data_IF_441343379205
#
_entry.id   IF_441343379205
#
_cell.length_a   1.000
_cell.length_b   1.000
_cell.length_c   1.000
_cell.angle_alpha   90.00
_cell.angle_beta   90.00
_cell.angle_gamma   90.00
#
_symmetry.space_group_name_H-M   'P 1'
#
loop_
_entity.id
_entity.type
_entity.pdbx_description
1 polymer ?
#
# COMPACT_ATOMS: atom_id res chain seq x y z
N UNK A 1 4.26 13.76 20.76
CA UNK A 1 4.21 13.97 18.95
C UNK A 1 3.08 12.72 18.45
N UNK A 2 2.48 12.48 18.26
CA UNK A 2 1.82 11.85 17.85
C UNK A 2 2.36 10.72 16.19
N UNK A 3 1.90 9.90 16.33
CA UNK A 3 2.14 8.75 15.29
C UNK A 3 0.91 8.71 14.90
N UNK A 4 0.59 8.61 13.30
CA UNK A 4 -0.96 8.01 12.78
C UNK A 4 -0.14 6.69 12.09
N UNK A 5 -0.74 6.10 11.83
CA UNK A 5 -0.72 4.22 10.66
C UNK A 5 0.33 4.62 9.47
N UNK A 6 -0.40 5.92 8.99
CA UNK A 6 0.11 5.96 8.10
C UNK A 6 0.60 7.61 7.81
N UNK A 7 1.94 7.92 6.64
CA UNK A 7 2.58 8.80 6.93
C UNK A 7 3.71 9.22 7.27
N UNK A 8 4.53 7.95 7.31
CA UNK A 8 5.83 8.00 7.90
C UNK A 8 6.22 7.49 6.91
N UNK A 9 7.53 8.67 6.24
CA UNK A 9 7.85 8.41 5.06
C UNK A 9 9.69 7.53 5.38
N UNK A 10 10.06 7.28 4.33
CA UNK A 10 11.05 6.78 4.29
C UNK A 10 11.97 6.19 2.93
N UNK A 11 12.89 5.53 3.46
CA UNK A 11 13.72 4.89 2.10
C UNK A 11 13.71 3.48 1.59
N UNK A 12 13.66 2.86 0.36
CA UNK A 12 13.65 1.51 0.62
C UNK A 12 15.39 1.39 0.96
N UNK A 13 15.82 0.40 1.49
CA UNK A 13 17.15 0.15 1.56
C UNK A 13 17.40 -0.74 0.39
N UNK A 14 16.88 -1.32 -0.25
CA UNK A 14 17.25 -2.11 -1.60
C UNK A 14 17.05 -1.46 -2.86
N UNK A 15 16.41 -0.64 -2.90
CA UNK A 15 16.06 0.14 -4.49
C UNK A 15 16.27 1.19 -4.35
N UNK A 16 16.22 2.47 -2.94
CA UNK A 16 16.21 3.48 -2.69
C UNK A 16 15.21 4.32 -3.23
N UNK A 17 14.21 3.65 -3.38
CA UNK A 17 12.79 4.54 -3.60
C UNK A 17 12.34 4.78 -2.51
N UNK A 18 11.62 6.02 -2.92
CA UNK A 18 10.56 6.26 -0.97
C UNK A 18 9.83 5.71 -0.85
N UNK A 19 9.44 5.61 0.09
CA UNK A 19 8.19 4.88 0.36
C UNK A 19 7.74 5.38 1.33
N UNK A 20 6.35 4.72 2.14
CA UNK A 20 5.77 4.72 3.15
C UNK A 20 5.43 4.27 4.29
N UNK A 21 5.52 4.53 5.91
CA UNK A 21 5.15 2.84 6.46
C UNK A 21 3.52 3.07 6.79
N UNK A 22 2.34 2.22 6.40
CA UNK A 22 1.68 1.77 7.39
C UNK A 22 1.28 0.42 8.22
N UNK A 23 1.36 0.78 9.42
CA UNK A 23 0.84 -0.20 10.39
C UNK A 23 -0.41 -0.52 9.82
N UNK A 24 -0.45 -2.26 9.88
CA UNK A 24 -1.60 -2.87 9.71
C UNK A 24 -2.71 -3.03 11.00
N UNK A 25 -3.17 -4.06 10.62
CA UNK A 25 -4.30 -4.21 11.61
C UNK A 25 -3.90 -5.50 12.09
N UNK A 26 -2.90 -5.78 11.72
CA UNK A 26 -2.39 -7.02 12.57
C UNK A 26 -0.71 -6.95 13.19
N UNK A 27 -0.79 -5.58 12.97
CA UNK A 27 0.32 -5.22 13.89
C UNK A 27 1.32 -4.99 13.73
N UNK A 28 1.91 -5.24 11.98
CA UNK A 28 2.71 -4.98 11.30
C UNK A 28 3.22 -4.04 10.54
N UNK A 29 4.33 -3.13 10.50
CA UNK A 29 4.66 -2.22 9.52
C UNK A 29 4.77 -2.46 8.28
N UNK A 30 4.38 -2.05 6.85
CA UNK A 30 4.08 -2.51 5.33
C UNK A 30 4.52 -1.50 4.98
N UNK A 31 5.78 -1.70 4.26
CA UNK A 31 6.21 -0.22 3.62
C UNK A 31 4.95 -0.36 1.97
N UNK A 32 4.46 0.78 1.37
CA UNK A 32 3.84 1.07 0.45
C UNK A 32 4.23 2.17 -0.72
N UNK A 33 3.99 2.35 -1.48
CA UNK A 33 4.46 2.94 -2.68
C UNK A 33 3.72 4.09 -1.54
N UNK A 34 4.24 6.00 -2.13
CA UNK A 34 3.84 7.16 -1.32
C UNK A 34 2.61 7.38 -1.91
N UNK A 35 2.19 6.92 -2.68
CA UNK A 35 1.32 7.53 -3.94
C UNK A 35 0.18 6.28 -3.90
N UNK A 36 -1.15 7.05 -3.71
CA UNK A 36 -2.32 5.96 -3.88
C UNK A 36 -3.09 5.64 -5.21
N UNK A 37 -3.93 4.95 -5.18
CA UNK A 37 -4.46 4.65 -6.43
C UNK A 37 -5.88 3.73 -5.92
N UNK A 38 -6.59 4.69 -6.95
CA UNK A 38 -8.44 3.93 -6.86
C UNK A 38 -8.59 2.30 -6.83
N UNK A 39 -8.98 2.03 -6.28
CA UNK A 39 -9.41 0.53 -6.48
C UNK A 39 -10.79 -0.08 -6.68
N UNK A 40 -11.03 -1.00 -6.67
CA UNK A 40 -12.65 -1.84 -6.50
C UNK A 40 -12.37 -3.01 -5.82
N UNK A 41 -12.73 -3.53 -4.84
CA UNK A 41 -12.68 -4.66 -4.25
C UNK A 41 -13.28 -6.04 -4.73
N UNK A 42 -11.94 -6.72 -5.24
CA UNK A 42 -12.44 -7.84 -5.90
C UNK A 42 -12.37 -9.31 -5.26
N UNK A 43 -13.21 -10.00 -5.16
CA UNK A 43 -12.62 -11.15 -3.96
C UNK A 43 -11.68 -12.24 -4.99
N UNK A 44 -10.82 -12.67 -4.03
CA UNK A 44 -9.38 -13.57 -4.94
C UNK A 44 -9.25 -12.32 -5.84
N UNK A 45 -8.52 -11.20 -5.60
CA UNK A 45 -8.03 -9.82 -6.37
C UNK A 45 -6.77 -10.41 -6.80
N UNK A 46 -6.02 -10.10 -8.09
CA UNK A 46 -4.65 -10.42 -8.00
C UNK A 46 -3.76 -9.26 -7.48
N UNK A 47 -3.85 -7.92 -6.85
CA UNK A 47 -3.93 -6.66 -6.10
C UNK A 47 -3.82 -6.77 -4.93
N UNK A 48 -3.05 -6.76 -4.16
CA UNK A 48 -3.15 -6.39 -2.49
C UNK A 48 -3.39 -4.63 -2.13
N UNK A 49 -4.01 -4.18 -2.02
CA UNK A 49 -4.08 -2.54 -1.59
C UNK A 49 -4.15 -2.49 -0.08
N UNK A 50 -3.33 -1.98 0.40
CA UNK A 50 -3.57 -1.09 1.87
C UNK A 50 -3.78 -0.04 1.81
N UNK A 51 -5.12 -0.30 2.81
CA UNK A 51 -5.71 1.22 2.91
C UNK A 51 -5.30 2.28 3.90
N UNK A 52 -5.30 3.01 3.99
CA UNK A 52 -5.10 4.63 5.34
C UNK A 52 -4.72 4.14 6.71
N UNK A 53 -6.22 3.13 6.94
CA UNK A 53 -6.51 2.72 8.16
C UNK A 53 -5.94 1.39 8.55
N UNK A 54 -4.62 1.03 8.01
CA UNK A 54 -4.18 -0.37 8.37
C UNK A 54 -4.86 -1.66 7.52
N UNK A 55 -5.92 -2.20 6.92
CA UNK A 55 -6.36 -3.28 5.93
C UNK A 55 -5.83 -3.00 4.89
N UNK A 56 -5.81 -4.66 4.85
CA UNK A 56 -5.15 -4.78 3.03
C UNK A 56 -6.21 -6.02 3.01
N UNK A 57 -6.08 -5.16 1.71
CA UNK A 57 -7.75 -5.75 0.75
C UNK A 57 -7.55 -6.19 -0.65
N UNK A 58 -7.95 -7.39 -1.04
CA UNK A 58 -7.64 -7.82 -2.27
C UNK A 58 -8.42 -7.02 -3.74
N UNK A 59 -7.81 -6.76 -5.01
CA UNK A 59 -8.59 -5.93 -5.70
C UNK A 59 -8.06 -5.68 -6.95
N UNK A 60 -8.28 -4.53 -7.38
CA UNK A 60 -7.59 -4.03 -8.77
C UNK A 60 -7.91 -2.56 -8.77
N UNK A 61 -6.77 -1.83 -9.23
CA UNK A 61 -6.63 -0.78 -9.94
C UNK A 61 -8.17 -0.71 -10.63
N UNK A 62 -8.27 1.33 -11.00
CA UNK A 62 -9.93 1.23 -11.59
C UNK A 62 -9.43 2.70 -11.61
N UNK A 63 -10.50 3.62 -12.48
CA UNK A 63 -10.94 4.74 -12.36
C UNK A 63 -11.60 5.08 -11.49
N UNK A 64 -11.81 6.52 -10.86
CA UNK A 64 -12.08 7.02 -10.02
C UNK A 64 -13.51 6.85 -9.66
N UNK A 65 -13.99 6.79 -10.65
CA UNK A 65 -15.74 6.85 -10.95
C UNK A 65 -16.15 5.16 -10.68
N UNK A 66 -15.17 4.02 -10.17
CA UNK A 66 -15.63 3.26 -9.94
C UNK A 66 -15.31 2.53 -9.66
N UNK A 67 -14.55 3.20 -8.54
CA UNK A 67 -13.70 2.81 -7.20
C UNK A 67 -14.59 2.44 -5.96
N UNK A 68 -14.15 1.43 -5.04
CA UNK A 68 -14.92 1.39 -3.96
C UNK A 68 -14.14 2.22 -2.65
N UNK A 69 -12.79 2.94 -3.08
CA UNK A 69 -12.39 3.81 -2.60
C UNK A 69 -11.00 3.95 -2.73
N UNK A 70 -9.49 4.38 -2.26
CA UNK A 70 -8.75 4.83 -2.64
C UNK A 70 -7.66 3.57 -1.31
N UNK A 71 -6.38 2.90 -2.01
CA UNK A 71 -5.30 2.36 -1.19
C UNK A 71 -3.98 2.67 -1.88
N UNK A 72 -3.20 2.01 -1.19
CA UNK A 72 -1.90 1.57 -1.45
C UNK A 72 -1.32 0.90 -1.92
N UNK A 73 -0.07 0.70 -3.22
CA UNK A 73 0.14 -0.46 -3.33
C UNK A 73 1.27 -1.03 -2.45
N UNK A 74 1.55 -2.49 -1.92
CA UNK A 74 2.64 -2.47 -1.35
C UNK A 74 4.04 -2.42 -2.02
N UNK A 75 5.03 -2.03 -1.29
CA UNK A 75 6.19 -1.62 -2.13
C UNK A 75 6.84 -3.10 -2.02
N UNK A 76 6.33 -4.19 -1.83
CA UNK A 76 6.82 -5.43 -2.13
C UNK A 76 6.60 -6.00 -3.85
N UNK A 77 5.76 -5.46 -3.71
CA UNK A 77 5.09 -5.12 -5.32
C UNK A 77 6.03 -4.87 -6.29
N UNK A 78 6.80 -3.41 -6.16
CA UNK A 78 6.70 -3.02 -7.01
C UNK A 78 8.58 -2.72 -6.79
N UNK A 79 8.59 -3.41 -5.77
CA UNK A 79 10.65 -3.04 -5.43
C UNK A 79 11.10 -4.03 -6.28
N UNK A 80 12.15 -3.70 -7.17
CA UNK A 80 12.99 -4.54 -7.89
C UNK A 80 13.96 -5.18 -6.68
N UNK A 81 14.16 -4.69 -5.75
CA UNK A 81 15.03 -5.72 -4.67
C UNK A 81 14.38 -6.87 -4.39
N UNK A 82 12.83 -6.69 -4.29
CA UNK A 82 11.97 -7.96 -3.34
C UNK A 82 11.94 -8.67 -4.62
N UNK A 83 12.25 -8.94 -6.15
CA UNK A 83 11.72 -9.37 -6.84
C UNK A 83 13.29 -9.64 -7.55
N UNK A 84 13.24 -11.46 -7.87
CA UNK A 84 14.31 -12.10 -8.09
C UNK A 84 14.18 -12.00 -9.72
#
# INVERSE_FOLDING_TARGET
MKQDSAGQFSQCNRCGARIMWVKTKAGKNMPVDPQFVDFKKIKGGKERLVLPNGEVVAGKRCKACEADGYGYISHFATCPGYRS
#
